data_IF_984006316705
#
_entry.id   IF_984006316705
#
_cell.length_a   1.000
_cell.length_b   1.000
_cell.length_c   1.000
_cell.angle_alpha   90.00
_cell.angle_beta   90.00
_cell.angle_gamma   90.00
#
_symmetry.space_group_name_H-M   'P 1'
#
loop_
_entity.id
_entity.type
_entity.pdbx_description
1 polymer ?
#
# COMPACT_ATOMS: atom_id res chain seq x y z
N UNK A 1 -10.06 -6.18 -3.27
CA UNK A 1 -9.09 -6.56 -2.36
C UNK A 1 -8.33 -8.03 -2.96
N UNK A 2 -7.24 -8.35 -2.75
CA UNK A 2 -6.37 -9.37 -2.78
C UNK A 2 -7.01 -10.11 -1.64
N UNK A 3 -6.80 -11.60 -2.23
CA UNK A 3 -6.82 -12.53 -0.91
C UNK A 3 -6.09 -12.94 -0.25
N UNK A 4 -4.75 -13.20 -0.82
CA UNK A 4 -3.18 -13.49 -0.03
C UNK A 4 -2.59 -12.29 0.87
N UNK A 5 -3.07 -11.12 0.32
CA UNK A 5 -2.30 -9.95 0.32
C UNK A 5 -3.37 -8.69 1.50
N UNK A 6 -3.73 -9.53 2.32
CA UNK A 6 -4.34 -8.28 2.97
C UNK A 6 -4.39 -8.42 4.23
N UNK A 7 -3.67 -8.14 5.63
CA UNK A 7 -3.10 -8.53 6.19
C UNK A 7 -4.25 -7.50 7.29
N UNK A 8 -4.67 -7.89 8.39
CA UNK A 8 -5.40 -7.82 9.29
C UNK A 8 -5.34 -6.73 10.27
N UNK A 9 -3.99 -6.61 10.67
CA UNK A 9 -3.00 -5.78 11.13
C UNK A 9 -2.00 -4.97 10.51
N UNK A 10 -2.26 -4.68 9.13
CA UNK A 10 -1.68 -4.05 8.04
C UNK A 10 -2.33 -2.95 8.16
N UNK A 11 -1.39 -1.42 8.19
CA UNK A 11 -1.47 -0.28 8.46
C UNK A 11 -1.55 0.79 7.49
N UNK A 12 -1.32 0.29 6.26
CA UNK A 12 -1.56 0.87 4.71
C UNK A 12 -2.32 0.00 3.77
N UNK A 13 -2.94 0.52 3.43
CA UNK A 13 -3.79 0.20 2.01
C UNK A 13 -3.20 0.50 0.64
N UNK A 14 -2.40 -0.51 -0.08
CA UNK A 14 -2.26 0.15 -1.58
C UNK A 14 -3.91 -0.48 -2.68
N UNK A 15 -3.82 0.81 -3.22
CA UNK A 15 -5.13 0.28 -4.32
C UNK A 15 -4.35 0.63 -5.75
N UNK A 16 -4.33 -0.24 -6.93
CA UNK A 16 -3.74 -0.66 -7.97
C UNK A 16 -4.90 -0.49 -9.30
N UNK A 17 -5.45 0.22 -9.96
CA UNK A 17 -6.91 -0.21 -10.39
C UNK A 17 -8.04 -0.53 -10.00
N UNK A 18 -8.55 -1.63 -9.84
CA UNK A 18 -9.54 -2.10 -9.36
C UNK A 18 -9.08 -3.68 -8.13
N UNK A 19 -7.98 -3.81 -7.85
CA UNK A 19 -7.40 -4.41 -7.15
C UNK A 19 -6.74 -3.47 -5.96
N UNK A 20 -6.97 -3.97 -4.57
CA UNK A 20 -6.39 -3.65 -3.15
C UNK A 20 -5.76 -4.40 -1.78
N UNK A 21 -4.38 -4.32 -1.98
CA UNK A 21 -3.60 -4.58 -1.00
C UNK A 21 -3.59 -4.06 0.57
N UNK A 22 -3.65 -5.02 1.97
CA UNK A 22 -3.72 -4.20 2.68
C UNK A 22 -2.22 -5.07 3.84
N UNK A 23 -1.19 -4.13 3.83
CA UNK A 23 0.22 -4.01 3.87
C UNK A 23 0.89 -3.52 5.05
N UNK A 24 2.26 -3.95 5.41
CA UNK A 24 3.08 -3.07 6.68
C UNK A 24 3.30 -1.98 5.48
N UNK A 25 2.85 -0.23 6.46
CA UNK A 25 4.38 0.65 5.69
C UNK A 25 5.61 0.95 5.81
N UNK A 26 5.63 0.49 7.10
CA UNK A 26 7.13 -0.22 7.17
C UNK A 26 8.04 -0.90 6.58
N UNK A 27 7.47 -1.67 6.52
CA UNK A 27 8.31 -2.91 5.84
C UNK A 27 8.61 -2.08 4.29
N UNK A 28 7.48 -1.70 3.52
CA UNK A 28 7.46 -0.57 2.34
C UNK A 28 8.61 0.28 2.07
N UNK A 29 8.37 0.94 3.06
CA UNK A 29 10.08 2.18 3.31
C UNK A 29 11.00 1.59 3.78
N UNK A 30 10.95 0.33 4.38
CA UNK A 30 12.58 0.13 4.43
C UNK A 30 13.32 -0.57 3.86
N UNK A 31 12.57 -1.10 2.40
CA UNK A 31 13.03 -1.98 1.38
C UNK A 31 12.33 -1.15 0.07
N UNK A 32 12.38 0.07 -0.07
CA UNK A 32 11.81 1.30 -1.09
C UNK A 32 12.10 2.45 -0.39
N UNK A 33 13.07 3.22 -0.83
CA UNK A 33 13.27 4.75 -0.57
C UNK A 33 12.07 5.69 -1.05
N UNK A 34 11.32 5.41 -2.30
CA UNK A 34 10.24 5.70 -3.16
C UNK A 34 8.72 5.83 -2.11
N UNK A 35 8.56 4.15 -1.61
CA UNK A 35 7.79 4.11 -0.94
C UNK A 35 7.96 4.87 0.90
N UNK A 36 9.24 5.33 0.92
CA UNK A 36 9.42 6.09 2.23
C UNK A 36 8.98 7.13 1.93
N UNK A 37 9.57 7.39 1.14
CA UNK A 37 9.18 9.58 0.95
C UNK A 37 7.50 9.39 0.67
N UNK A 38 6.91 8.63 0.16
CA UNK A 38 5.55 8.65 -0.65
C UNK A 38 4.94 8.37 0.52
N UNK A 39 5.09 7.55 1.31
CA UNK A 39 4.46 7.31 2.78
C UNK A 39 4.77 8.08 4.09
N UNK A 40 6.06 9.22 3.66
CA UNK A 40 6.34 10.52 5.09
C UNK A 40 5.78 11.75 4.04
N UNK A 41 5.23 11.89 2.90
CA UNK A 41 4.72 12.92 2.89
C UNK A 41 3.00 12.51 2.95
N UNK A 42 2.92 13.59 3.97
CA UNK A 42 1.51 13.97 4.92
C UNK A 42 0.40 13.96 3.44
N UNK A 43 -0.16 13.40 3.13
CA UNK A 43 -1.23 13.34 2.44
C UNK A 43 -2.79 14.75 2.55
N UNK A 44 -2.67 15.81 2.55
CA UNK A 44 -2.73 16.76 3.51
C UNK A 44 -4.55 16.57 3.26
N UNK A 45 -5.22 15.94 4.42
CA UNK A 45 -6.54 16.11 4.32
C UNK A 45 -7.85 15.77 4.21
N UNK A 46 -7.49 14.43 3.24
CA UNK A 46 -8.73 14.35 2.65
C UNK A 46 -7.98 13.22 1.46
N UNK A 47 -7.10 11.96 2.87
CA UNK A 47 -6.64 11.07 2.50
C UNK A 47 -7.59 9.71 2.49
N UNK A 48 -7.90 9.21 1.16
CA UNK A 48 -8.45 7.66 1.04
C UNK A 48 -8.66 6.97 2.19
N UNK A 49 -9.71 6.52 2.88
CA UNK A 49 -9.05 5.44 3.91
C UNK A 49 -10.20 3.93 3.47
N UNK A 50 -9.19 3.05 3.97
CA UNK A 50 -10.24 1.78 3.58
C UNK A 50 -9.58 0.97 5.15
N UNK A 51 -10.87 0.38 5.66
CA UNK A 51 -10.85 0.27 7.13
C UNK A 51 -9.61 0.93 8.09
N UNK A 52 -9.98 2.26 8.26
CA UNK A 52 -9.40 3.09 8.75
C UNK A 52 -7.51 3.21 8.57
N UNK A 53 -6.92 2.49 7.32
CA UNK A 53 -5.79 2.47 6.86
C UNK A 53 -5.76 3.97 6.07
N UNK A 54 -4.61 4.11 5.89
CA UNK A 54 -4.17 5.71 4.58
C UNK A 54 -4.43 4.73 3.29
N UNK A 55 -5.13 5.44 2.38
CA UNK A 55 -4.83 4.50 0.96
C UNK A 55 -3.72 5.35 0.29
N UNK A 56 -2.72 4.62 -0.34
CA UNK A 56 -2.02 4.69 -1.33
C UNK A 56 -2.36 4.03 -2.64
N UNK A 57 -2.90 5.01 -3.96
CA UNK A 57 -2.96 5.17 -5.28
C UNK A 57 -1.70 4.42 -6.05
N UNK A 58 -1.13 4.13 -6.55
CA UNK A 58 -0.39 3.56 -7.95
C UNK A 58 -0.90 2.94 -8.95
N UNK A 59 0.24 3.79 -9.75
CA UNK A 59 -0.29 3.49 -11.46
C UNK A 59 0.31 2.27 -12.11
N UNK A 60 1.00 1.34 -11.63
CA UNK A 60 1.46 0.26 -11.65
C UNK A 60 0.59 -0.39 -11.44
N UNK A 61 0.66 -2.12 -12.84
CA UNK A 61 -0.24 -2.73 -12.67
C UNK A 61 -0.33 -3.80 -11.17
N UNK A 62 -1.73 -4.40 -11.14
CA UNK A 62 -1.57 -5.28 -9.66
C UNK A 62 -0.65 -6.33 -9.59
N UNK A 63 -0.45 -7.00 -10.86
CA UNK A 63 0.13 -8.18 -10.69
C UNK A 63 1.98 -7.54 -10.55
N UNK A 64 2.52 -5.93 -10.92
CA UNK A 64 3.69 -6.22 -10.59
C UNK A 64 3.62 -5.53 -9.08
N UNK A 65 2.72 -5.36 -8.34
CA UNK A 65 2.81 -5.20 -7.15
C UNK A 65 2.20 -6.30 -6.15
N UNK A 66 1.18 -7.45 -6.54
CA UNK A 66 1.74 -8.80 -6.38
C UNK A 66 3.44 -9.12 -6.02
N UNK A 67 3.90 -9.17 -6.87
CA UNK A 67 5.24 -9.62 -7.06
C UNK A 67 6.17 -8.63 -5.84
N UNK A 68 6.00 -7.69 -6.28
CA UNK A 68 6.59 -6.89 -5.24
C UNK A 68 6.77 -7.09 -3.88
N UNK A 69 5.29 -7.25 -3.43
CA UNK A 69 4.37 -7.19 -1.97
C UNK A 69 4.74 -8.49 -1.38
N UNK A 70 4.76 -10.14 -2.49
CA UNK A 70 5.29 -10.99 -2.01
C UNK A 70 6.55 -10.88 -1.78
N UNK A 71 7.35 -10.03 -2.34
CA UNK A 71 8.88 -10.70 -1.89
C UNK A 71 9.28 -9.50 -0.47
N UNK A 72 8.58 -9.07 0.13
CA UNK A 72 8.93 -8.55 1.54
C UNK A 72 8.44 -8.89 2.52
#
# INVERSE_FOLDING_TARGET
RHPELWYPDGNVVIVSKDMSFRVYGGLLAQNSPIFADMLSLDQPGSAEKIDGCPVVRLADQPEDLEVLLSTL
#
